data_IF_990236013053
#
_entry.id   IF_990236013053
#
_cell.length_a   1.000
_cell.length_b   1.000
_cell.length_c   1.000
_cell.angle_alpha   90.00
_cell.angle_beta   90.00
_cell.angle_gamma   90.00
#
_symmetry.space_group_name_H-M   'P 1'
#
loop_
_entity.id
_entity.type
_entity.pdbx_description
1 polymer ?
#
# COMPACT_ATOMS: atom_id res chain seq x y z
N UNK A 1 13.44 -38.68 -13.24
CA UNK A 1 13.35 -37.84 -13.96
C UNK A 1 11.69 -37.34 -14.30
N UNK A 2 10.56 -37.81 -13.74
CA UNK A 2 9.36 -38.07 -13.50
C UNK A 2 8.78 -36.64 -13.01
N UNK A 3 9.31 -36.11 -12.07
CA UNK A 3 9.18 -34.98 -10.92
C UNK A 3 8.80 -33.71 -11.86
N UNK A 4 9.82 -33.59 -12.59
CA UNK A 4 9.76 -31.89 -13.39
C UNK A 4 8.56 -31.92 -14.51
N UNK A 5 8.33 -33.12 -15.19
CA UNK A 5 7.10 -33.00 -15.90
C UNK A 5 5.82 -33.00 -15.86
N UNK A 6 5.24 -33.17 -13.99
CA UNK A 6 4.28 -33.52 -13.36
C UNK A 6 4.28 -31.80 -13.20
N UNK A 7 4.96 -31.32 -12.63
CA UNK A 7 5.40 -29.86 -11.98
C UNK A 7 4.45 -28.42 -13.09
N UNK A 8 5.30 -28.98 -14.56
CA UNK A 8 5.42 -28.36 -15.28
C UNK A 8 3.74 -28.14 -16.15
N UNK A 9 2.84 -29.24 -15.81
CA UNK A 9 1.57 -29.25 -16.17
C UNK A 9 0.77 -29.29 -15.76
N UNK A 10 1.02 -29.17 -14.26
CA UNK A 10 0.14 -28.43 -13.08
C UNK A 10 0.20 -26.92 -12.94
N UNK A 11 1.02 -25.97 -13.53
CA UNK A 11 1.48 -24.77 -13.53
C UNK A 11 0.22 -24.45 -14.78
N UNK A 12 0.75 -25.06 -15.60
CA UNK A 12 -0.14 -24.64 -17.20
C UNK A 12 -1.50 -24.65 -16.57
N UNK A 13 -2.29 -25.91 -16.24
CA UNK A 13 -3.53 -25.89 -15.91
C UNK A 13 -3.59 -24.74 -14.80
N UNK A 14 -3.48 -24.81 -13.81
CA UNK A 14 -3.66 -23.49 -12.77
C UNK A 14 -3.74 -22.25 -13.58
N UNK A 15 -2.34 -21.76 -14.24
CA UNK A 15 -2.76 -20.40 -14.96
C UNK A 15 -3.57 -20.52 -15.78
N UNK A 16 -4.17 -21.68 -16.65
CA UNK A 16 -5.75 -21.47 -17.47
C UNK A 16 -6.75 -21.47 -16.44
N UNK A 17 -6.63 -21.80 -14.98
CA UNK A 17 -7.98 -21.70 -14.43
C UNK A 17 -7.60 -20.24 -13.83
N UNK A 18 -6.61 -19.52 -13.63
CA UNK A 18 -6.74 -18.41 -13.22
C UNK A 18 -6.92 -17.23 -14.50
N UNK A 19 -6.42 -17.51 -15.77
CA UNK A 19 -6.99 -16.37 -16.85
C UNK A 19 -8.60 -17.19 -17.60
N UNK A 20 -9.12 -17.81 -17.27
CA UNK A 20 -11.11 -18.51 -17.63
C UNK A 20 -11.89 -17.10 -16.94
N UNK A 21 -12.11 -16.27 -17.55
CA UNK A 21 -13.09 -15.28 -17.20
C UNK A 21 -14.36 -16.27 -16.63
N UNK A 22 -15.07 -17.26 -17.39
CA UNK A 22 -15.78 -17.87 -16.61
C UNK A 22 -15.71 -18.38 -15.07
N UNK A 23 -14.74 -18.30 -14.79
CA UNK A 23 -14.19 -18.62 -12.84
C UNK A 23 -14.46 -17.77 -12.34
N UNK A 24 -14.58 -17.93 -11.24
CA UNK A 24 -14.89 -16.75 -9.84
C UNK A 24 -13.95 -16.44 -9.58
N UNK A 25 -13.96 -15.35 -9.39
CA UNK A 25 -12.67 -14.28 -8.91
C UNK A 25 -12.40 -14.95 -7.46
N UNK A 26 -12.49 -14.97 -7.08
CA UNK A 26 -12.05 -16.27 -5.38
C UNK A 26 -11.38 -17.06 -5.99
N UNK A 27 -12.01 -17.83 -6.55
CA UNK A 27 -11.24 -18.82 -7.21
C UNK A 27 -10.32 -19.08 -8.06
N UNK A 28 -10.09 -17.55 -8.78
CA UNK A 28 -9.12 -17.39 -9.81
C UNK A 28 -7.95 -16.84 -9.03
N UNK A 29 -8.30 -15.83 -8.05
CA UNK A 29 -7.35 -15.34 -6.81
C UNK A 29 -6.24 -16.38 -5.98
N UNK A 30 -7.14 -17.48 -5.91
CA UNK A 30 -6.64 -18.87 -5.47
C UNK A 30 -5.87 -19.27 -6.29
N UNK A 31 -5.90 -19.41 -7.29
CA UNK A 31 -5.38 -19.76 -8.81
C UNK A 31 -4.08 -19.13 -8.36
N UNK A 32 -4.27 -17.95 -8.50
CA UNK A 32 -2.69 -16.83 -8.85
C UNK A 32 -1.86 -17.62 -7.25
N UNK A 33 -2.80 -17.34 -6.48
CA UNK A 33 -1.48 -17.64 -4.68
C UNK A 33 -0.81 -19.10 -5.11
N UNK A 34 -1.58 -20.00 -5.82
CA UNK A 34 -1.18 -21.24 -5.97
C UNK A 34 0.50 -21.12 -7.00
N UNK A 35 0.51 -20.27 -7.83
CA UNK A 35 1.25 -20.05 -9.01
C UNK A 35 2.54 -19.33 -8.33
N UNK A 36 2.15 -18.22 -7.46
CA UNK A 36 3.02 -18.01 -7.11
C UNK A 36 3.91 -18.47 -5.81
N UNK A 37 3.64 -19.29 -5.35
CA UNK A 37 4.17 -20.55 -3.86
C UNK A 37 4.78 -21.06 -5.53
N UNK A 38 4.54 -21.39 -6.77
CA UNK A 38 5.83 -22.17 -7.87
C UNK A 38 6.57 -21.41 -8.26
N UNK A 39 6.55 -20.52 -8.86
CA UNK A 39 7.38 -19.11 -9.20
C UNK A 39 8.38 -18.71 -8.42
N UNK A 40 8.98 -18.71 -9.29
CA UNK A 40 10.49 -17.71 -9.12
C UNK A 40 10.09 -16.29 -8.75
N UNK A 41 10.91 -15.27 -8.17
CA UNK A 41 10.84 -13.75 -8.23
C UNK A 41 10.92 -13.33 -10.19
N UNK A 42 11.59 -13.91 -10.68
CA UNK A 42 11.77 -13.75 -12.59
C UNK A 42 10.27 -14.09 -13.18
N UNK A 43 9.82 -15.53 -12.61
CA UNK A 43 8.59 -15.88 -13.81
C UNK A 43 7.52 -14.83 -12.86
N UNK A 44 7.41 -14.74 -11.52
CA UNK A 44 6.55 -14.25 -11.09
C UNK A 44 6.60 -12.41 -12.03
N UNK A 45 7.55 -12.05 -11.94
CA UNK A 45 7.16 -10.61 -12.13
C UNK A 45 7.30 -10.60 -13.95
N UNK A 46 7.18 -11.58 -14.69
CA UNK A 46 7.00 -11.50 -15.75
C UNK A 46 5.55 -11.88 -16.26
N UNK A 47 4.97 -12.81 -15.26
CA UNK A 47 3.68 -13.25 -15.13
C UNK A 47 2.41 -12.17 -14.97
N UNK A 48 3.39 -11.31 -13.69
CA UNK A 48 2.57 -9.76 -13.54
C UNK A 48 2.45 -9.25 -14.80
N UNK A 49 3.44 -8.56 -15.76
CA UNK A 49 3.63 -7.86 -16.55
C UNK A 49 2.69 -8.28 -17.64
N UNK A 50 2.77 -9.87 -17.73
CA UNK A 50 1.80 -10.19 -18.59
C UNK A 50 0.51 -9.81 -18.71
N UNK A 51 0.03 -9.89 -17.43
CA UNK A 51 -1.32 -10.24 -17.23
C UNK A 51 -1.97 -9.25 -15.98
N UNK A 52 -1.14 -7.61 -16.17
CA UNK A 52 -1.37 -6.52 -14.97
C UNK A 52 -2.65 -6.16 -14.75
N UNK A 53 -3.65 -6.31 -16.45
CA UNK A 53 -5.20 -5.93 -15.69
C UNK A 53 -5.70 -7.33 -15.27
N UNK A 54 -5.45 -8.38 -16.11
CA UNK A 54 -6.30 -9.33 -15.40
C UNK A 54 -6.44 -9.79 -14.25
N UNK A 55 -5.30 -9.59 -13.35
CA UNK A 55 -4.43 -9.61 -12.02
C UNK A 55 -5.28 -8.61 -11.11
N UNK A 56 -5.43 -7.77 -11.39
CA UNK A 56 -6.06 -6.38 -10.96
C UNK A 56 -7.38 -6.23 -10.76
N UNK A 57 -7.72 -6.83 -11.77
CA UNK A 57 -9.45 -7.55 -12.32
C UNK A 57 -9.87 -7.77 -10.63
N UNK A 58 -9.39 -9.47 -10.89
CA UNK A 58 -9.21 -10.34 -10.26
C UNK A 58 -9.23 -9.72 -8.49
N UNK A 59 -8.06 -9.13 -8.08
CA UNK A 59 -7.71 -8.57 -6.62
C UNK A 59 -8.91 -7.77 -6.39
N UNK A 60 -9.21 -6.58 -7.17
CA UNK A 60 -9.80 -5.62 -7.02
C UNK A 60 -11.25 -6.24 -6.64
N UNK A 61 -12.11 -7.30 -7.66
CA UNK A 61 -13.03 -7.46 -7.32
C UNK A 61 -13.05 -8.42 -5.84
N UNK A 62 -12.31 -9.30 -5.55
CA UNK A 62 -12.16 -9.93 -4.67
C UNK A 62 -12.21 -8.74 -3.14
N UNK A 63 -11.27 -8.49 -3.21
CA UNK A 63 -10.84 -6.80 -2.14
C UNK A 63 -12.27 -6.17 -1.95
N UNK A 64 -13.29 -5.93 -2.80
CA UNK A 64 -14.25 -5.58 -2.21
C UNK A 64 -15.31 -6.36 -1.80
N UNK A 65 -15.39 -7.81 -2.28
CA UNK A 65 -15.84 -9.03 -1.50
C UNK A 65 -15.65 -9.01 -0.16
N UNK A 66 -14.42 -9.18 0.18
CA UNK A 66 -14.12 -9.58 1.80
C UNK A 66 -14.33 -8.11 2.39
N UNK A 67 -14.26 -6.61 1.51
CA UNK A 67 -14.65 -5.60 2.22
C UNK A 67 -15.95 -6.08 2.89
N UNK A 68 -16.93 -6.21 2.18
CA UNK A 68 -17.93 -6.76 2.04
C UNK A 68 -18.96 -7.28 3.26
N UNK A 69 -17.95 -8.57 3.13
CA UNK A 69 -18.42 -9.88 3.57
C UNK A 69 -18.29 -9.15 5.58
N UNK A 70 -16.60 -8.40 5.42
CA UNK A 70 -15.92 -8.21 7.02
C UNK A 70 -17.15 -7.07 7.18
N UNK A 71 -18.11 -6.18 6.86
CA UNK A 71 -19.05 -5.48 7.28
C UNK A 71 -19.96 -6.35 7.81
N UNK A 72 -20.46 -7.27 7.30
CA UNK A 72 -21.42 -8.32 7.65
C UNK A 72 -21.36 -9.30 8.71
N UNK A 73 -20.01 -9.99 8.74
CA UNK A 73 -20.33 -11.62 9.04
C UNK A 73 -18.69 -11.27 9.92
N UNK A 74 -18.32 -10.10 10.14
CA UNK A 74 -16.98 -9.42 11.26
C UNK A 74 -16.22 -10.87 10.79
N UNK A 75 -15.32 -11.16 11.94
CA UNK A 75 -14.02 -11.26 12.24
C UNK A 75 -13.56 -12.61 11.48
N UNK A 76 -14.33 -13.69 11.10
CA UNK A 76 -14.12 -14.68 10.49
C UNK A 76 -13.65 -14.77 8.99
N UNK A 77 -13.56 -13.89 8.45
CA UNK A 77 -13.10 -13.38 7.05
C UNK A 77 -11.74 -13.08 6.97
N UNK A 78 -10.62 -13.16 7.71
CA UNK A 78 -8.99 -12.78 8.25
C UNK A 78 -8.69 -13.34 7.30
N UNK A 79 -8.45 -14.52 7.12
CA UNK A 79 -7.82 -15.22 6.27
C UNK A 79 -7.79 -14.54 4.30
N UNK A 80 -9.19 -14.47 4.27
CA UNK A 80 -9.70 -14.07 3.11
C UNK A 80 -8.85 -12.60 3.09
N UNK A 81 -8.85 -11.60 3.72
CA UNK A 81 -8.25 -10.50 3.76
C UNK A 81 -6.54 -10.17 3.77
N UNK A 82 -6.05 -10.90 4.79
CA UNK A 82 -4.63 -11.64 4.75
C UNK A 82 -4.08 -12.04 3.00
N UNK A 83 -5.13 -12.87 2.70
CA UNK A 83 -4.96 -13.45 1.09
C UNK A 83 -4.91 -12.72 0.25
N UNK A 84 -5.82 -11.47 0.16
CA UNK A 84 -6.16 -10.34 -1.12
C UNK A 84 -5.31 -9.41 -0.82
N UNK A 85 -5.02 -9.37 0.61
CA UNK A 85 -3.64 -7.67 0.97
C UNK A 85 -1.97 -8.32 -0.15
N UNK A 86 -1.98 -9.45 -0.03
CA UNK A 86 -0.65 -9.98 -0.04
C UNK A 86 -0.90 -9.89 -2.17
N UNK A 87 -1.84 -10.34 -2.75
CA UNK A 87 -1.81 -10.07 -3.62
C UNK A 87 -1.90 -8.36 -4.35
N UNK A 88 -2.16 -7.57 -3.19
CA UNK A 88 -1.71 -6.03 -3.30
C UNK A 88 -0.63 -6.01 -3.42
N UNK A 89 0.24 -6.76 -2.62
CA UNK A 89 1.66 -6.21 -2.37
C UNK A 89 2.44 -6.89 -3.62
N UNK A 90 2.15 -8.16 -4.20
CA UNK A 90 3.03 -8.04 -5.13
C UNK A 90 2.59 -7.53 -6.77
N UNK A 91 1.25 -6.90 -6.59
CA UNK A 91 1.23 -5.75 -7.48
C UNK A 91 1.82 -4.69 -7.19
N UNK A 92 2.17 -4.27 -6.06
CA UNK A 92 3.06 -3.07 -5.39
C UNK A 92 4.61 -3.38 -5.83
N UNK A 93 4.91 -4.46 -5.87
CA UNK A 93 6.46 -5.02 -5.70
C UNK A 93 6.54 -5.22 -7.07
N UNK A 94 6.00 -5.79 -8.35
CA UNK A 94 5.97 -6.51 -9.16
C UNK A 94 5.67 -5.71 -10.49
N UNK A 95 4.89 -4.62 -10.17
CA UNK A 95 4.98 -3.51 -11.12
C UNK A 95 4.58 -2.34 -10.50
N UNK A 96 6.19 -2.00 -10.52
CA UNK A 96 6.39 -0.50 -10.25
C UNK A 96 6.45 0.67 -11.50
N UNK A 97 6.58 -0.06 -12.07
CA UNK A 97 6.68 0.54 -13.73
C UNK A 97 5.58 0.90 -13.81
N UNK A 98 4.23 0.45 -13.81
CA UNK A 98 2.68 0.72 -14.12
C UNK A 98 2.63 1.73 -12.95
N UNK A 99 3.22 1.30 -12.13
CA UNK A 99 2.45 2.18 -10.96
C UNK A 99 2.81 3.79 -10.99
N UNK A 100 4.29 3.99 -11.18
CA UNK A 100 4.75 5.03 -11.68
C UNK A 100 3.85 6.08 -12.64
N UNK A 101 3.64 5.25 -13.61
CA UNK A 101 2.76 6.23 -14.92
C UNK A 101 0.93 6.14 -14.19
N UNK A 102 1.15 6.14 -12.77
CA UNK A 102 -0.37 5.91 -12.21
C UNK A 102 -1.20 5.34 -12.77
N UNK A 103 -0.78 4.06 -13.36
CA UNK A 103 -2.19 2.66 -13.55
C UNK A 103 -2.48 2.42 -12.11
N UNK A 104 -3.84 2.44 -12.41
CA UNK A 104 -4.67 2.02 -11.36
C UNK A 104 -4.73 3.30 -10.16
N UNK A 105 -4.33 4.15 -10.13
CA UNK A 105 -4.24 5.04 -9.19
C UNK A 105 -5.09 5.35 -8.18
N UNK A 106 -6.31 6.01 -8.86
CA UNK A 106 -7.33 5.93 -8.10
C UNK A 106 -7.58 5.06 -7.22
N UNK A 107 -7.94 3.75 -7.99
CA UNK A 107 -8.73 2.18 -6.80
C UNK A 107 -7.02 2.25 -5.87
N UNK A 108 -5.99 1.97 -6.27
CA UNK A 108 -5.26 1.98 -5.49
C UNK A 108 -5.52 2.82 -3.99
N UNK A 109 -5.51 4.05 -4.27
CA UNK A 109 -5.53 5.36 -3.45
C UNK A 109 -6.59 5.48 -2.63
N UNK A 110 -7.66 4.90 -2.96
CA UNK A 110 -8.68 4.64 -2.29
C UNK A 110 -8.80 3.19 -1.31
N UNK A 111 -7.94 2.34 -1.53
CA UNK A 111 -7.41 0.89 -0.88
C UNK A 111 -6.80 1.92 0.65
N UNK A 112 -5.76 2.04 -0.15
CA UNK A 112 -4.70 2.68 0.93
C UNK A 112 -5.72 3.83 1.70
N UNK A 113 -6.56 4.61 1.62
CA UNK A 113 -7.15 5.25 2.12
C UNK A 113 -8.13 4.39 3.64
N UNK A 114 -8.50 3.38 3.27
CA UNK A 114 -9.30 2.05 3.76
C UNK A 114 -8.57 1.46 4.46
N UNK A 115 -7.22 1.04 4.13
CA UNK A 115 -6.23 0.52 5.18
C UNK A 115 -5.79 1.48 6.63
N UNK A 116 -4.96 2.60 5.99
CA UNK A 116 -4.98 3.66 6.78
C UNK A 116 -6.03 3.92 7.77
N UNK A 117 -7.08 3.78 7.83
CA UNK A 117 -8.43 4.39 8.61
C UNK A 117 -8.15 3.99 9.69
N UNK A 118 -8.18 5.28 10.91
CA UNK A 118 -7.36 4.86 12.14
C UNK A 118 -8.54 3.90 13.04
N UNK A 119 -9.97 3.75 12.62
CA UNK A 119 -10.89 2.46 12.99
C UNK A 119 -10.15 1.35 13.12
N UNK A 120 -9.34 1.03 11.90
CA UNK A 120 -8.96 -0.34 11.75
C UNK A 120 -8.21 -0.98 13.07
N UNK A 121 -7.80 -1.93 13.45
CA UNK A 121 -7.43 -2.78 14.50
C UNK A 121 -5.50 -2.70 13.88
N UNK A 122 -5.05 -2.06 14.92
CA UNK A 122 -3.80 -1.57 15.23
C UNK A 122 -3.19 -2.15 13.96
N UNK A 123 -2.56 -3.47 14.37
CA UNK A 123 -2.06 -4.32 12.84
C UNK A 123 -2.22 -4.47 11.34
N UNK A 124 -3.42 -4.71 11.46
CA UNK A 124 -4.12 -4.27 9.59
C UNK A 124 -3.72 -2.27 9.36
N UNK A 125 -3.71 -1.52 10.66
CA UNK A 125 -3.56 -0.18 9.76
C UNK A 125 -1.81 0.14 9.78
N UNK A 126 -0.81 -1.23 10.72
CA UNK A 126 0.21 -1.06 10.88
C UNK A 126 1.10 -1.39 9.28
N UNK A 127 -0.09 -2.41 8.82
CA UNK A 127 0.23 -3.39 7.22
C UNK A 127 -0.13 -2.09 6.28
N UNK A 128 -1.41 -1.41 6.55
CA UNK A 128 -1.66 -0.30 5.58
C UNK A 128 -0.25 0.60 5.46
N UNK A 129 0.31 1.02 6.45
CA UNK A 129 1.29 1.93 6.10
C UNK A 129 2.45 1.41 5.26
N UNK A 130 2.71 0.05 5.57
CA UNK A 130 3.81 -0.83 4.84
C UNK A 130 3.35 -0.70 3.51
N UNK A 131 1.85 -1.07 3.27
CA UNK A 131 1.84 -1.43 1.74
C UNK A 131 1.46 0.25 1.03
N UNK A 132 1.69 1.27 1.56
CA UNK A 132 1.32 2.58 1.29
C UNK A 132 2.78 2.97 0.89
N UNK A 133 3.41 3.09 2.08
CA UNK A 133 5.22 2.90 1.43
C UNK A 133 5.85 2.23 0.05
N UNK A 134 5.54 0.79 0.32
CA UNK A 134 5.39 0.30 -1.50
C UNK A 134 4.71 1.07 -2.64
N UNK A 135 3.70 1.37 -2.65
CA UNK A 135 3.01 2.57 -3.20
C UNK A 135 3.50 3.72 -3.58
N UNK A 136 3.58 4.58 -2.41
CA UNK A 136 4.05 5.94 -2.79
C UNK A 136 5.57 5.81 -3.31
N UNK A 137 6.30 5.24 -2.51
CA UNK A 137 7.88 5.21 -3.14
C UNK A 137 7.89 4.92 -5.23
N UNK A 138 6.91 4.10 -5.16
CA UNK A 138 6.94 3.64 -6.90
C UNK A 138 6.12 5.02 -7.59
N UNK A 139 5.65 5.48 -7.18
CA UNK A 139 4.68 7.03 -7.52
C UNK A 139 6.12 8.01 -7.85
N UNK A 140 7.01 8.28 -7.11
CA UNK A 140 7.92 8.63 -7.23
C UNK A 140 7.22 10.44 -6.77
N UNK A 141 8.13 10.97 -7.88
CA UNK A 141 7.45 12.46 -8.77
C UNK A 141 6.10 11.98 -9.29
N UNK A 142 5.24 11.52 -9.44
CA UNK A 142 4.01 11.36 -9.79
C UNK A 142 3.02 11.38 -9.14
N UNK A 143 3.57 11.05 -7.52
CA UNK A 143 2.42 11.27 -6.71
C UNK A 143 1.83 12.58 -6.95
N UNK A 144 0.68 12.69 -6.66
CA UNK A 144 0.08 14.37 -5.97
C UNK A 144 -0.07 14.95 -4.61
N UNK A 145 -0.53 16.06 -4.43
CA UNK A 145 -0.23 16.73 -3.16
C UNK A 145 -1.17 15.97 -2.23
N UNK A 146 -2.49 15.31 -2.71
CA UNK A 146 -3.52 14.90 -2.04
C UNK A 146 -2.38 13.13 -1.51
N UNK A 147 -2.04 12.48 -2.23
CA UNK A 147 -0.98 11.40 -1.65
C UNK A 147 0.01 11.55 -0.52
N UNK A 148 0.77 13.02 -0.99
CA UNK A 148 1.45 13.60 -0.07
C UNK A 148 1.25 14.10 0.99
N UNK A 149 -0.06 14.36 1.38
CA UNK A 149 -0.94 14.41 2.77
C UNK A 149 -1.10 13.32 3.56
N UNK A 150 -1.74 12.34 2.87
CA UNK A 150 -1.77 10.74 3.88
C UNK A 150 -0.40 10.60 3.99
N UNK A 151 0.39 10.69 3.05
CA UNK A 151 2.19 10.61 3.88
C UNK A 151 2.37 10.90 4.93
N UNK A 152 2.04 12.43 5.08
CA UNK A 152 1.85 13.27 5.70
C UNK A 152 1.37 13.18 7.21
N UNK A 153 -0.14 12.58 7.22
CA UNK A 153 -0.60 12.02 8.23
C UNK A 153 -0.72 10.81 8.66
N UNK A 154 0.43 9.39 8.34
CA UNK A 154 0.21 8.39 8.94
C UNK A 154 0.40 8.25 10.11
N UNK A 155 1.52 8.73 10.57
CA UNK A 155 2.13 8.87 12.21
C UNK A 155 1.17 9.71 12.87
N UNK A 156 0.82 9.43 13.73
CA UNK A 156 -0.40 10.12 14.68
C UNK A 156 0.58 11.06 15.55
N UNK A 157 0.00 11.86 15.76
CA UNK A 157 0.78 12.47 17.06
C UNK A 157 1.92 14.14 16.33
N UNK A 158 2.52 13.81 15.35
CA UNK A 158 2.27 15.15 14.63
C UNK A 158 1.47 15.86 13.73
N UNK A 159 1.51 17.58 14.14
CA UNK A 159 1.45 18.77 13.82
C UNK A 159 0.35 18.55 12.28
N UNK A 160 -0.75 19.17 12.18
CA UNK A 160 -1.53 18.48 11.00
C UNK A 160 -0.43 19.29 10.01
N UNK A 161 -0.53 18.01 8.82
CA UNK A 161 0.52 18.55 7.35
C UNK A 161 -0.06 19.75 6.72
N UNK A 162 -2.07 20.14 7.09
CA UNK A 162 -2.64 21.00 6.29
C UNK A 162 -2.15 22.30 6.75
N UNK A 163 -1.81 22.96 7.85
CA UNK A 163 -1.64 24.38 8.72
C UNK A 163 0.01 24.92 7.62
N UNK A 164 0.68 23.30 7.25
CA UNK A 164 2.24 23.96 6.61
C UNK A 164 1.54 24.00 5.10
N UNK A 165 0.95 23.93 4.30
CA UNK A 165 0.40 24.15 2.88
C UNK A 165 0.62 25.53 2.85
N UNK A 166 1.53 25.68 1.47
CA UNK A 166 1.10 27.41 1.32
C UNK A 166 -0.51 27.13 -0.32
N UNK A 167 -1.20 27.57 0.54
CA UNK A 167 -2.38 27.67 -0.23
C UNK A 167 -2.52 28.50 -1.16
N UNK A 168 -1.46 29.30 -1.66
CA UNK A 168 -1.21 30.23 -2.51
C UNK A 168 -0.95 29.57 -4.13
N UNK A 169 -0.19 28.36 -3.73
CA UNK A 169 0.83 27.28 -4.98
C UNK A 169 -0.18 25.60 -4.61
N UNK A 170 -0.46 25.58 -3.81
CA UNK A 170 -1.75 24.16 -3.71
C UNK A 170 -2.49 24.57 -5.08
N UNK A 171 -2.81 23.10 -5.72
CA UNK A 171 -3.56 22.58 -6.81
C UNK A 171 -4.86 22.20 -6.04
N UNK A 172 -4.63 21.44 -4.64
CA UNK A 172 -5.95 21.33 -3.40
C UNK A 172 -6.93 22.33 -2.82
N UNK A 173 -7.66 22.13 -2.83
CA UNK A 173 -8.48 23.38 -1.88
C UNK A 173 -8.12 22.70 -0.76
N UNK A 174 -9.21 23.57 0.47
CA UNK A 174 -8.54 23.21 2.10
C UNK A 174 -9.62 21.79 2.40
N UNK A 175 -10.57 22.08 1.38
CA UNK A 175 -11.48 21.60 1.63
C UNK A 175 -11.69 20.04 1.75
N UNK A 176 -10.31 20.15 0.63
CA UNK A 176 -10.18 18.47 -0.58
C UNK A 176 -8.82 17.52 0.79
N UNK A 177 -8.27 18.95 1.13
CA UNK A 177 -7.20 17.69 1.94
C UNK A 177 -7.85 18.20 3.05
N UNK A 178 -8.53 18.67 4.03
CA UNK A 178 -9.18 18.20 5.27
C UNK A 178 -10.24 17.00 5.49
N UNK A 179 -11.21 17.19 3.81
CA UNK A 179 -11.37 15.40 4.02
C UNK A 179 -10.31 14.23 3.52
N UNK A 180 -9.41 15.12 3.47
CA UNK A 180 -8.46 13.68 3.26
C UNK A 180 -7.90 13.35 4.27
N UNK A 181 -7.14 14.20 4.94
CA UNK A 181 -7.09 13.88 6.50
C UNK A 181 -8.01 13.40 7.49
N UNK A 182 -9.08 13.91 7.14
CA UNK A 182 -10.10 13.27 7.84
C UNK A 182 -10.68 12.12 7.52
N UNK A 183 -10.63 11.45 5.99
CA UNK A 183 -10.93 10.40 5.61
C UNK A 183 -10.17 8.96 6.02
N UNK A 184 -9.16 9.64 5.94
CA UNK A 184 -8.26 8.63 7.44
C UNK A 184 -8.89 8.41 8.71
N UNK A 185 -9.54 9.71 8.77
CA UNK A 185 -10.93 9.33 10.47
C UNK A 185 -12.13 9.17 10.27
N UNK A 186 -12.78 9.03 9.10
CA UNK A 186 -14.67 9.67 9.43
C UNK A 186 -15.04 9.28 8.01
N UNK A 187 -14.46 9.65 6.59
CA UNK A 187 -15.22 9.16 5.61
C UNK A 187 -15.16 7.77 4.88
N UNK A 188 -14.51 7.08 5.02
CA UNK A 188 -14.05 5.69 4.74
C UNK A 188 -14.25 4.77 6.16
N UNK A 189 -15.35 3.90 6.02
CA UNK A 189 -15.45 2.85 6.97
C UNK A 189 -14.22 1.82 7.18
N UNK A 190 -13.70 1.75 8.32
CA UNK A 190 -13.06 0.62 8.29
C UNK A 190 -13.50 -0.86 8.07
N UNK A 191 -12.39 -1.49 7.46
CA UNK A 191 -12.46 -3.01 7.30
C UNK A 191 -12.54 -3.23 8.18
N UNK A 192 -11.43 -3.52 9.33
CA UNK A 192 -11.36 -4.54 10.47
C UNK A 192 -11.58 -3.65 11.40
N UNK A 193 -12.17 -3.31 12.27
CA UNK A 193 -12.16 -2.48 13.41
C UNK A 193 -11.48 -2.73 14.62
N UNK A 194 -11.18 -2.20 15.50
CA UNK A 194 -10.45 -2.96 17.10
C UNK A 194 -11.51 -3.43 17.71
N UNK A 195 -11.69 -3.99 18.29
CA UNK A 195 -12.33 -4.47 18.99
C UNK A 195 -12.84 -3.92 20.27
N UNK A 196 -14.50 -3.57 20.17
CA UNK A 196 -15.25 -3.11 21.19
C UNK A 196 -14.64 -2.79 22.71
N UNK A 197 -13.83 -4.26 23.20
CA UNK A 197 -13.07 -3.97 24.59
C UNK A 197 -11.43 -3.33 24.57
N UNK A 198 -11.43 -3.44 23.50
CA UNK A 198 -9.82 -2.90 23.10
C UNK A 198 -9.79 -1.29 23.49
N UNK A 199 -9.22 -0.65 24.50
CA UNK A 199 -8.83 0.85 24.47
C UNK A 199 -7.74 1.15 23.72
N UNK A 200 -8.49 2.40 22.81
CA UNK A 200 -6.84 2.99 21.82
C UNK A 200 -5.65 3.08 22.86
N UNK A 201 -4.39 3.06 22.54
CA UNK A 201 -3.18 3.34 23.34
C UNK A 201 -3.02 4.75 23.47
N UNK A 202 -2.36 5.37 24.60
CA UNK A 202 -1.78 6.70 24.34
C UNK A 202 -1.18 6.93 23.33
N UNK A 203 -1.38 8.26 23.08
CA UNK A 203 -1.18 8.73 21.55
C UNK A 203 0.53 9.05 21.49
N UNK A 204 1.46 9.05 22.34
CA UNK A 204 2.84 8.82 22.21
C UNK A 204 3.07 7.32 22.01
N UNK A 205 2.66 6.41 22.55
CA UNK A 205 2.59 4.81 21.89
C UNK A 205 2.34 5.02 20.70
N UNK A 206 1.28 5.27 20.26
CA UNK A 206 0.91 5.48 18.70
C UNK A 206 1.68 5.59 17.91
N UNK A 207 2.16 6.94 18.01
CA UNK A 207 3.38 8.17 17.47
C UNK A 207 4.51 7.26 17.28
N UNK A 208 4.97 6.34 18.71
CA UNK A 208 6.16 5.42 18.31
C UNK A 208 5.96 4.41 17.52
N UNK A 209 4.58 3.71 17.65
CA UNK A 209 4.49 2.89 16.97
C UNK A 209 4.58 2.76 15.37
N UNK A 210 4.01 3.90 14.79
CA UNK A 210 3.61 4.11 13.23
C UNK A 210 4.88 4.92 12.93
N UNK A 211 5.51 5.60 13.93
CA UNK A 211 7.51 6.12 12.98
C UNK A 211 8.16 4.52 13.11
N UNK A 212 8.38 3.96 13.89
CA UNK A 212 9.33 3.20 13.60
C UNK A 212 8.66 2.08 12.73
N UNK A 213 7.51 1.94 11.93
CA UNK A 213 7.28 1.27 10.87
C UNK A 213 7.51 2.11 10.14
N UNK A 214 7.25 3.14 10.08
CA UNK A 214 8.00 4.30 8.47
C UNK A 214 8.70 3.99 8.48
N UNK A 215 9.84 4.04 9.25
CA UNK A 215 11.36 4.25 9.76
C UNK A 215 12.04 2.65 8.95
N UNK A 216 11.48 1.96 9.79
CA UNK A 216 11.94 0.17 9.07
C UNK A 216 11.16 0.19 7.66
N UNK A 217 10.21 0.64 7.21
CA UNK A 217 9.51 0.49 5.80
C UNK A 217 10.74 1.55 5.02
N UNK A 218 11.30 2.61 5.06
CA UNK A 218 12.37 3.22 4.76
C UNK A 218 13.49 2.50 4.53
N UNK A 219 13.89 1.57 5.41
CA UNK A 219 14.92 0.74 5.39
C UNK A 219 15.21 -0.44 4.97
N UNK A 220 13.85 -1.33 4.88
CA UNK A 220 14.20 -3.21 4.82
C UNK A 220 12.62 -3.28 3.56
N UNK A 221 11.61 -2.34 3.19
CA UNK A 221 10.81 -2.45 2.75
C UNK A 221 11.44 -1.89 0.85
N UNK A 222 11.99 -1.14 0.92
CA UNK A 222 11.99 0.00 -0.43
C UNK A 222 12.83 -0.87 -1.30
N UNK A 223 14.04 -1.72 -0.50
CA UNK A 223 14.72 -3.15 -1.53
C UNK A 223 13.92 -3.98 -2.44
N UNK A 224 12.61 -4.02 -1.70
CA UNK A 224 11.67 -5.44 -2.25
C UNK A 224 10.95 -5.27 -3.62
N UNK A 225 11.09 -3.60 -4.06
CA UNK A 225 10.52 -3.45 -5.21
C UNK A 225 11.54 -3.71 -6.39
N UNK A 226 10.54 -4.68 -7.41
CA UNK A 226 11.29 -5.01 -8.43
C UNK A 226 11.45 -4.31 -9.58
N UNK A 227 12.33 -2.74 -9.64
CA UNK A 227 12.26 -2.25 -10.45
C UNK A 227 13.22 -2.92 -11.57
N UNK A 228 12.99 -2.72 -13.05
CA UNK A 228 13.44 -2.59 -13.94
C UNK A 228 15.19 -2.48 -14.14
N UNK A 229 14.85 -0.70 -14.23
CA UNK A 229 16.30 0.06 -14.21
C UNK A 229 16.86 0.19 -12.63
N UNK A 230 18.07 -0.20 -12.70
CA UNK A 230 18.42 0.25 -10.74
C UNK A 230 18.47 1.52 -10.53
N UNK A 231 18.95 2.54 -11.08
CA UNK A 231 18.49 3.70 -11.05
C UNK A 231 16.96 4.25 -9.87
N UNK A 232 16.15 3.88 -10.75
CA UNK A 232 14.89 3.82 -10.37
C UNK A 232 14.60 3.63 -8.57
N UNK A 233 15.63 2.77 -8.27
CA UNK A 233 15.34 2.75 -6.94
C UNK A 233 15.83 3.96 -5.84
N UNK A 234 17.50 4.50 -6.42
CA UNK A 234 17.73 5.32 -5.82
C UNK A 234 17.16 6.61 -5.45
N UNK A 235 16.38 6.40 -7.01
CA UNK A 235 15.39 8.23 -7.18
C UNK A 235 14.22 7.52 -5.86
N UNK A 236 13.44 6.42 -5.76
CA UNK A 236 12.72 6.11 -5.05
C UNK A 236 13.13 6.14 -3.06
N UNK A 237 14.29 5.78 -3.14
CA UNK A 237 14.80 6.54 -2.04
C UNK A 237 14.76 7.64 -1.63
N UNK A 238 15.45 8.66 -2.70
CA UNK A 238 16.12 9.75 -2.65
C UNK A 238 14.20 10.60 -2.20
N UNK A 239 13.88 10.20 -3.14
CA UNK A 239 12.13 10.84 -2.89
C UNK A 239 11.58 10.21 -1.00
N UNK A 240 11.02 9.22 -0.91
CA UNK A 240 10.77 9.14 0.47
C UNK A 240 12.02 9.72 1.42
N UNK A 241 13.11 9.65 0.94
CA UNK A 241 13.81 10.36 2.40
C UNK A 241 13.71 11.74 2.19
N UNK A 242 13.46 12.38 1.04
CA UNK A 242 13.21 13.92 0.74
C UNK A 242 11.93 14.32 1.29
N UNK A 243 10.45 13.41 1.13
CA UNK A 243 9.53 13.49 1.80
C UNK A 243 9.76 13.33 3.47
N UNK A 244 10.21 12.51 4.03
CA UNK A 244 10.57 12.44 5.34
C UNK A 244 11.63 13.46 6.22
N UNK A 245 12.03 14.17 5.49
CA UNK A 245 12.42 15.13 5.97
C UNK A 245 11.84 16.38 5.81
N UNK A 246 11.02 16.42 4.63
CA UNK A 246 9.70 17.74 4.68
C UNK A 246 8.71 17.32 5.85
N UNK A 247 8.27 16.56 6.25
CA UNK A 247 7.43 16.10 6.86
C UNK A 247 7.18 16.15 8.31
N UNK A 248 8.18 15.57 8.97
CA UNK A 248 8.62 14.56 10.15
C UNK A 248 9.75 15.25 10.70
N UNK A 249 10.80 15.48 10.24
CA UNK A 249 12.20 15.89 10.91
C UNK A 249 11.56 17.27 11.47
N UNK A 250 11.28 18.46 10.92
CA UNK A 250 11.23 19.54 12.00
C UNK A 250 10.67 19.32 13.21
N UNK A 251 9.63 18.37 13.35
CA UNK A 251 8.97 17.76 14.46
C UNK A 251 9.53 17.16 15.84
N UNK A 252 10.63 15.76 15.04
CA UNK A 252 11.76 15.08 16.14
C UNK A 252 12.34 15.81 16.22
N UNK A 253 13.21 16.49 15.40
CA UNK A 253 14.18 17.60 15.61
C UNK A 253 14.39 19.25 15.39
N UNK A 254 13.68 19.74 16.66
CA UNK A 254 13.35 21.10 16.83
C UNK A 254 14.66 22.30 16.14
N UNK A 255 15.67 21.73 16.08
CA UNK A 255 16.71 22.63 15.35
C UNK A 255 17.05 22.29 13.81
N UNK A 256 16.62 21.38 13.24
CA UNK A 256 16.26 21.42 12.10
C UNK A 256 16.01 22.20 11.45
N UNK A 257 17.16 22.81 10.44
CA UNK A 257 16.76 23.59 9.27
C UNK A 257 17.19 23.09 8.23
N UNK A 258 16.16 23.19 6.85
CA UNK A 258 15.94 22.60 5.90
C UNK A 258 17.05 23.46 4.89
N UNK A 259 17.61 24.34 4.75
CA UNK A 259 18.10 25.22 3.71
C UNK A 259 19.65 24.18 3.57
N UNK A 260 20.11 24.09 2.20
CA UNK A 260 21.25 23.48 2.40
C UNK A 260 22.44 23.98 2.81
N UNK A 261 22.96 23.48 3.76
CA UNK A 261 24.15 23.82 4.58
C UNK A 261 25.18 24.22 2.95
N UNK A 262 25.30 25.94 3.20
CA UNK A 262 26.09 26.49 2.06
C UNK A 262 27.38 25.54 1.89
N UNK A 263 27.34 25.49 0.63
CA UNK A 263 28.62 24.84 -0.06
C UNK A 263 28.22 25.49 -1.16
#
# INVERSE_FOLDING_TARGET
MFHSRKSHTDTKRTTQKFLDPKKETQGRLKALRSLLDIFGPSDSKVFFQGHYSEIFYVFNDVFCQVETNLKQKGRSQREDLDSVLYILEQILLLLPELIHKRWQFNSIGRIMLKLLHHGNALKLRREGVRLFMLWYQALTVNSDELTQLIYASIIPGFPSAIDTIDWSKSVLSRTEADEVVQAVRKEIFPIYPMAGSEKAPPFETLTKFFLDRVLDCMSSQMVLVEWAEPRSRDHAFAFLFNSFKKYYLPYIFPQWNPSPALY
#
